data_IF_318587595247
#
_entry.id   IF_318587595247
#
_cell.length_a   1.000
_cell.length_b   1.000
_cell.length_c   1.000
_cell.angle_alpha   90.00
_cell.angle_beta   90.00
_cell.angle_gamma   90.00
#
_symmetry.space_group_name_H-M   'P 1'
#
loop_
_entity.id
_entity.type
_entity.pdbx_description
1 polymer ?
#
# COMPACT_ATOMS: atom_id res chain seq x y z
N UNK A 1 2.34 6.32 -20.42
CA UNK A 1 0.35 6.80 -19.48
C UNK A 1 0.74 5.23 -18.65
N UNK A 2 1.37 5.85 -17.44
CA UNK A 2 1.41 4.68 -16.29
C UNK A 2 1.07 4.80 -15.34
N UNK A 3 0.61 3.82 -14.88
CA UNK A 3 -0.08 3.40 -13.39
C UNK A 3 0.88 3.49 -12.19
N UNK A 4 1.07 4.80 -11.17
CA UNK A 4 1.37 4.58 -10.57
C UNK A 4 1.18 4.13 -8.97
N UNK A 5 1.96 2.97 -9.11
CA UNK A 5 2.88 2.32 -7.97
C UNK A 5 2.67 2.85 -7.22
N UNK A 6 2.52 2.95 -5.68
CA UNK A 6 3.37 3.32 -4.57
C UNK A 6 3.88 2.25 -3.26
N UNK A 7 4.67 2.75 -2.75
CA UNK A 7 4.93 2.30 -1.66
C UNK A 7 5.24 2.80 -0.33
N UNK A 8 5.18 2.22 0.83
CA UNK A 8 5.60 2.85 2.01
C UNK A 8 6.04 2.23 3.28
N UNK A 9 6.74 2.53 3.78
CA UNK A 9 6.96 1.66 5.25
C UNK A 9 7.10 2.68 6.33
N UNK A 10 6.51 2.25 7.25
CA UNK A 10 5.72 2.80 8.42
C UNK A 10 5.66 2.42 9.47
N UNK A 11 6.25 3.11 10.77
CA UNK A 11 6.53 2.05 12.13
C UNK A 11 5.04 1.47 12.70
N UNK A 12 4.87 0.01 13.22
CA UNK A 12 4.28 -0.58 13.51
C UNK A 12 3.42 -0.08 14.67
N UNK A 13 2.33 0.68 14.69
CA UNK A 13 1.60 1.10 16.29
C UNK A 13 0.79 -0.26 16.37
N UNK A 14 0.91 -1.07 16.91
CA UNK A 14 0.08 -1.90 17.26
C UNK A 14 -0.86 -2.72 16.55
N UNK A 15 -1.32 -2.24 15.69
CA UNK A 15 -2.80 -2.61 14.70
C UNK A 15 -2.04 -2.08 13.61
N UNK A 16 -2.47 -2.45 12.84
CA UNK A 16 -2.54 -2.45 11.00
C UNK A 16 -3.14 -1.24 11.07
N UNK A 17 -4.29 -1.05 11.83
CA UNK A 17 -5.51 0.48 11.47
C UNK A 17 -5.06 1.46 12.07
N UNK A 18 -4.02 1.38 13.13
CA UNK A 18 -3.60 2.38 14.10
C UNK A 18 -2.14 2.92 13.13
N UNK A 19 -1.53 1.88 12.65
CA UNK A 19 -0.66 2.29 11.75
C UNK A 19 -0.89 2.92 10.38
N UNK A 20 -2.10 2.45 9.38
CA UNK A 20 -2.27 3.21 8.70
C UNK A 20 -3.06 4.65 8.94
N UNK A 21 -3.58 4.90 9.73
CA UNK A 21 -3.84 6.06 10.24
C UNK A 21 -2.83 7.21 10.41
N UNK A 22 -1.62 6.30 11.17
CA UNK A 22 -0.85 7.45 11.24
C UNK A 22 -0.07 7.44 9.82
N UNK A 23 0.46 6.82 8.81
CA UNK A 23 0.69 6.78 7.47
C UNK A 23 -0.28 7.85 7.21
N UNK A 24 -1.74 8.08 6.99
CA UNK A 24 -2.25 8.92 6.53
C UNK A 24 -2.26 10.43 7.10
N UNK A 25 -2.17 10.55 8.29
CA UNK A 25 -1.55 11.83 8.80
C UNK A 25 -0.42 12.36 8.31
N UNK A 26 0.63 11.25 8.05
CA UNK A 26 2.20 11.71 7.36
C UNK A 26 1.79 12.02 6.16
N UNK A 27 1.36 11.27 4.94
CA UNK A 27 1.36 11.60 3.94
C UNK A 27 0.64 13.01 3.53
N UNK A 28 -1.01 12.88 4.48
CA UNK A 28 -1.20 14.12 4.31
C UNK A 28 -0.76 15.47 4.52
N UNK A 29 -0.11 15.33 5.78
CA UNK A 29 0.90 16.47 5.76
C UNK A 29 2.10 16.70 4.85
N UNK A 30 2.42 15.60 4.55
CA UNK A 30 3.58 15.64 3.29
C UNK A 30 2.78 16.42 2.31
N UNK A 31 1.78 16.01 1.36
CA UNK A 31 1.44 16.39 0.28
C UNK A 31 0.68 17.05 0.10
N UNK A 32 -0.13 17.70 1.58
CA UNK A 32 -1.22 19.20 1.33
C UNK A 32 -1.12 20.39 2.00
N UNK A 33 0.32 20.07 2.86
CA UNK A 33 0.29 21.09 4.31
C UNK A 33 1.12 22.22 3.37
N UNK A 34 1.81 22.22 2.51
CA UNK A 34 1.27 23.50 1.36
C UNK A 34 0.87 24.37 0.64
N UNK A 35 -0.53 23.87 0.05
CA UNK A 35 -1.64 24.08 -1.06
C UNK A 35 -2.51 24.83 -0.17
N UNK A 36 -2.67 24.84 1.17
CA UNK A 36 -3.93 25.22 2.04
C UNK A 36 -4.93 24.62 0.95
N UNK A 37 -5.31 23.89 0.43
CA UNK A 37 -6.39 23.46 -0.71
C UNK A 37 -7.40 22.43 0.59
N UNK A 38 -6.60 21.90 1.36
CA UNK A 38 -7.41 20.97 2.04
C UNK A 38 -7.39 21.30 3.83
N UNK A 39 -7.99 22.01 4.91
CA UNK A 39 -7.46 22.37 6.40
C UNK A 39 -7.44 20.58 7.58
N UNK A 40 -7.76 19.57 6.35
CA UNK A 40 -7.78 18.74 7.16
C UNK A 40 -8.08 17.28 6.25
N UNK A 41 -7.14 16.01 6.74
CA UNK A 41 -7.60 15.13 5.90
C UNK A 41 -9.02 14.18 6.19
N UNK A 42 -10.01 14.96 6.96
CA UNK A 42 -11.41 14.56 6.75
C UNK A 42 -12.14 15.37 6.09
N UNK A 43 -11.36 17.00 5.31
CA UNK A 43 -12.19 17.43 4.60
C UNK A 43 -11.69 17.27 3.00
N UNK A 44 -10.17 16.81 3.02
CA UNK A 44 -10.40 15.70 1.65
C UNK A 44 -11.30 15.22 1.35
N UNK A 45 -11.16 13.73 2.43
CA UNK A 45 -11.91 12.48 2.21
C UNK A 45 -13.31 13.25 1.73
N UNK A 46 -13.96 14.14 2.34
CA UNK A 46 -15.42 14.76 2.06
C UNK A 46 -15.71 15.25 0.81
N UNK A 47 -14.60 15.63 -0.22
CA UNK A 47 -14.41 16.05 -1.64
C UNK A 47 -14.64 14.24 -2.01
N UNK A 48 -16.19 14.08 -2.28
CA UNK A 48 -16.29 12.96 -3.10
C UNK A 48 -16.14 13.31 -4.73
N UNK A 49 -16.05 14.19 -5.41
CA UNK A 49 -15.88 14.81 -6.81
C UNK A 49 -14.04 14.30 -6.65
N UNK A 50 -13.62 15.02 -5.81
CA UNK A 50 -11.85 14.78 -6.16
C UNK A 50 -11.62 12.91 -5.98
N UNK A 51 -12.39 12.63 -4.88
CA UNK A 51 -12.13 11.53 -4.35
C UNK A 51 -12.57 10.13 -5.48
N UNK A 52 -13.77 10.69 -5.64
CA UNK A 52 -14.25 9.18 -6.55
C UNK A 52 -14.05 9.70 -8.31
N UNK A 53 -13.50 10.47 -8.46
CA UNK A 53 -12.84 10.70 -10.20
C UNK A 53 -11.39 10.82 -10.27
N UNK A 54 -10.84 11.37 -9.43
CA UNK A 54 -9.32 11.61 -9.83
C UNK A 54 -8.35 10.79 -8.56
N UNK A 55 -8.97 10.81 -7.46
CA UNK A 55 -8.08 10.52 -6.33
C UNK A 55 -6.82 10.96 -5.96
N UNK A 56 -6.04 10.92 -4.77
CA UNK A 56 -4.72 10.82 -4.44
C UNK A 56 -3.60 10.44 -5.19
N UNK A 57 -3.93 9.87 -5.65
CA UNK A 57 -2.70 8.13 -6.13
C UNK A 57 -1.79 8.35 -5.69
N UNK A 58 -2.11 8.13 -3.86
CA UNK A 58 -1.54 7.66 -2.85
C UNK A 58 -1.87 6.64 -1.76
N UNK A 59 -1.24 6.21 -0.42
CA UNK A 59 -1.86 5.90 0.33
C UNK A 59 -3.45 6.19 0.53
N UNK A 60 -3.39 7.68 0.47
CA UNK A 60 -4.97 8.27 1.12
C UNK A 60 -6.33 7.84 0.32
N UNK A 61 -6.30 7.45 -0.98
CA UNK A 61 -6.81 6.29 -1.33
C UNK A 61 -7.41 5.11 -0.88
N UNK A 62 -6.80 4.54 0.16
CA UNK A 62 -7.04 3.43 1.11
C UNK A 62 -7.67 3.96 2.40
N UNK A 63 -8.98 3.48 2.46
CA UNK A 63 -9.41 4.06 3.46
C UNK A 63 -9.76 2.83 4.88
N UNK A 64 -9.46 1.48 4.48
CA UNK A 64 -9.55 0.75 5.54
C UNK A 64 -9.13 -0.40 5.42
N UNK A 65 -8.49 -1.20 6.25
CA UNK A 65 -7.80 -2.35 6.33
C UNK A 65 -9.17 -3.69 6.39
N UNK A 66 -8.91 -4.81 5.65
CA UNK A 66 -9.55 -5.84 4.91
C UNK A 66 -8.65 -7.10 5.99
N UNK A 67 -9.03 -7.23 6.80
CA UNK A 67 -8.42 -8.96 6.90
C UNK A 67 -8.30 -10.28 6.15
N UNK A 68 -8.98 -10.11 5.22
CA UNK A 68 -8.43 -11.65 4.38
C UNK A 68 -7.42 -11.13 2.93
N UNK A 69 -6.75 -12.22 2.76
CA UNK A 69 -5.89 -12.11 1.73
C UNK A 69 -6.20 -12.54 0.54
N UNK A 70 -7.80 -12.81 0.53
CA UNK A 70 -8.43 -13.47 -1.01
C UNK A 70 -8.42 -11.85 -2.21
N UNK A 71 -8.09 -12.29 -3.20
CA UNK A 71 -7.59 -11.29 -4.23
C UNK A 71 -8.45 -10.32 -4.06
N UNK A 72 -8.69 -9.07 -4.72
CA UNK A 72 -9.84 -7.91 -4.74
C UNK A 72 -9.90 -8.42 -6.21
N UNK A 73 -11.05 -7.65 -6.59
CA UNK A 73 -11.78 -8.10 -7.82
C UNK A 73 -12.14 -6.62 -8.43
N UNK A 74 -11.91 -5.71 -9.40
CA UNK A 74 -12.16 -4.67 -10.06
C UNK A 74 -13.70 -4.80 -10.31
N UNK A 75 -14.18 -5.89 -9.94
CA UNK A 75 -15.70 -5.39 -10.77
C UNK A 75 -16.79 -5.47 -9.08
N UNK A 76 -15.89 -5.51 -7.64
CA UNK A 76 -16.65 -5.52 -6.69
C UNK A 76 -16.41 -4.17 -5.93
N UNK A 77 -17.43 -3.24 -6.02
CA UNK A 77 -16.89 -1.70 -5.58
C UNK A 77 -16.56 -1.89 -4.04
N UNK A 78 -16.92 -3.10 -3.46
CA UNK A 78 -16.33 -2.92 -1.45
C UNK A 78 -15.28 -3.60 -1.43
N UNK A 79 -14.14 -3.85 -2.69
CA UNK A 79 -12.65 -4.51 -2.75
C UNK A 79 -11.94 -2.98 -2.57
N UNK A 80 -12.36 -1.52 -4.16
CA UNK A 80 -11.72 -0.61 -3.68
C UNK A 80 -11.61 0.18 -2.16
N UNK A 81 -10.59 0.58 -1.83
CA UNK A 81 -10.26 1.73 -0.58
C UNK A 81 -10.34 0.33 0.24
N UNK A 82 -9.46 -0.92 -0.38
CA UNK A 82 -8.70 -1.62 0.78
C UNK A 82 -7.87 -2.01 1.06
N UNK A 83 -7.16 -2.36 2.27
CA UNK A 83 -5.49 -2.79 2.57
C UNK A 83 -5.46 -4.11 2.87
N UNK A 84 -5.16 -4.70 1.88
CA UNK A 84 -4.98 -6.23 2.88
C UNK A 84 -4.01 -6.95 2.74
N UNK A 85 -4.24 -7.93 4.09
CA UNK A 85 -2.26 -8.50 4.00
C UNK A 85 -2.29 -9.42 3.02
N UNK A 86 -0.96 -9.64 2.49
CA UNK A 86 -0.34 -10.22 1.28
C UNK A 86 -0.24 -11.79 2.00
N UNK A 87 -0.75 -12.34 1.14
CA UNK A 87 -0.95 -13.95 1.59
C UNK A 87 0.04 -14.65 1.95
N UNK A 88 0.46 -15.47 3.27
CA UNK A 88 1.42 -16.05 3.87
C UNK A 88 2.55 -16.61 2.81
N UNK A 89 2.39 -17.45 1.75
CA UNK A 89 2.91 -18.37 1.29
C UNK A 89 3.22 -17.01 0.26
N UNK A 90 3.10 -15.82 -0.35
CA UNK A 90 3.35 -15.34 -1.32
C UNK A 90 4.31 -14.32 -0.72
N UNK A 91 4.34 -14.16 0.72
CA UNK A 91 5.21 -13.67 1.83
C UNK A 91 6.46 -14.39 1.75
N UNK A 92 6.43 -15.29 1.53
CA UNK A 92 7.49 -16.63 1.82
C UNK A 92 7.90 -16.58 0.51
N UNK A 93 7.05 -17.32 -0.54
CA UNK A 93 7.83 -16.53 -2.12
C UNK A 93 8.75 -15.30 -2.34
N UNK A 94 8.44 -14.42 -1.78
CA UNK A 94 9.04 -12.90 -2.63
C UNK A 94 10.20 -12.70 -1.40
N UNK A 95 10.08 -12.98 0.28
CA UNK A 95 10.97 -12.44 0.79
C UNK A 95 12.21 -13.86 1.10
N UNK A 96 11.69 -15.34 1.45
CA UNK A 96 12.11 -16.24 1.90
C UNK A 96 11.86 -16.96 3.33
N UNK A 97 10.97 -15.77 3.67
CA UNK A 97 11.19 -15.43 5.23
C UNK A 97 9.34 -15.58 5.90
N UNK A 98 8.66 -16.35 6.42
CA UNK A 98 7.02 -15.09 7.07
C UNK A 98 7.48 -14.03 8.43
N UNK A 99 9.00 -13.25 8.48
CA UNK A 99 9.11 -12.76 9.18
C UNK A 99 10.29 -11.41 8.53
N UNK A 100 9.58 -10.91 7.60
CA UNK A 100 10.36 -9.81 6.35
C UNK A 100 10.82 -8.61 7.50
N UNK A 101 12.44 -8.54 7.04
CA UNK A 101 12.88 -7.15 7.59
C UNK A 101 12.16 -6.07 7.09
N UNK A 102 12.50 -4.50 7.38
CA UNK A 102 12.43 -3.34 6.71
C UNK A 102 13.44 -3.48 5.25
N UNK A 103 14.66 -3.70 5.49
CA UNK A 103 15.56 -3.94 4.80
C UNK A 103 14.76 -4.75 3.40
N UNK A 104 14.59 -6.18 3.48
CA UNK A 104 14.28 -6.96 2.87
C UNK A 104 12.88 -6.21 2.07
N UNK A 105 12.10 -5.60 2.61
CA UNK A 105 10.66 -5.06 2.02
C UNK A 105 11.50 -4.33 0.79
N UNK A 106 12.15 -3.25 1.24
CA UNK A 106 12.91 -2.12 0.08
C UNK A 106 13.66 -2.56 -0.34
N UNK A 107 14.44 -3.73 -0.94
CA UNK A 107 15.11 -4.84 -1.20
C UNK A 107 13.97 -5.32 -2.79
N UNK A 108 12.81 -6.20 -2.01
CA UNK A 108 11.90 -6.42 -3.01
C UNK A 108 11.50 -5.15 -3.69
N UNK A 109 10.99 -4.28 -3.45
CA UNK A 109 10.45 -3.44 -3.98
C UNK A 109 11.37 -2.41 -5.16
N UNK A 110 13.00 -2.34 -4.56
CA UNK A 110 13.75 -1.42 -5.56
C UNK A 110 13.90 -3.03 -6.97
N UNK A 111 14.14 -4.26 -6.16
CA UNK A 111 13.59 -4.92 -7.33
C UNK A 111 12.54 -4.89 -8.34
N UNK A 112 11.54 -4.99 -7.95
CA UNK A 112 10.61 -4.45 -8.61
C UNK A 112 10.42 -3.69 -9.56
N UNK A 113 10.83 -2.89 -8.88
CA UNK A 113 10.88 -1.75 -9.58
C UNK A 113 11.43 -1.48 -10.88
N UNK A 114 12.95 -2.10 -11.12
CA UNK A 114 13.87 -2.12 -11.87
C UNK A 114 13.54 -3.17 -12.63
N UNK A 115 12.57 -3.54 -12.36
CA UNK A 115 12.48 -5.35 -13.27
C UNK A 115 10.99 -4.62 -14.58
N UNK A 116 10.37 -3.56 -14.29
CA UNK A 116 9.77 -2.86 -15.29
C UNK A 116 10.11 -2.84 -16.19
N UNK A 117 11.41 -2.31 -16.34
CA UNK A 117 12.20 -2.23 -18.10
C UNK A 117 12.39 -3.12 -18.70
N UNK A 118 12.41 -4.76 -17.69
CA UNK A 118 12.77 -5.95 -18.26
C UNK A 118 11.83 -6.68 -18.64
N UNK A 119 10.62 -6.56 -18.06
CA UNK A 119 9.19 -7.40 -17.75
C UNK A 119 9.48 -8.53 -16.44
N UNK A 120 8.20 -8.62 -16.18
CA UNK A 120 8.78 -9.79 -14.92
C UNK A 120 8.97 -11.25 -15.01
N UNK A 121 9.58 -11.55 -14.49
CA UNK A 121 10.07 -12.81 -14.16
C UNK A 121 9.21 -13.91 -13.81
N UNK A 122 9.35 -15.09 -13.88
CA UNK A 122 8.30 -16.17 -13.30
C UNK A 122 8.33 -16.16 -12.00
N UNK A 123 6.87 -15.84 -11.66
CA UNK A 123 6.69 -15.99 -10.38
C UNK A 123 5.87 -14.29 -10.16
N UNK A 124 6.20 -13.17 -10.88
CA UNK A 124 6.13 -12.22 -10.56
C UNK A 124 6.72 -11.08 -9.60
N UNK A 125 6.87 -9.68 -9.42
CA UNK A 125 7.47 -9.27 -8.60
C UNK A 125 6.83 -8.93 -7.47
N UNK A 126 7.19 -8.21 -6.66
CA UNK A 126 6.18 -7.55 -4.86
C UNK A 126 5.02 -7.03 -6.23
N UNK A 127 5.29 -5.67 -6.53
CA UNK A 127 3.81 -5.28 -7.13
C UNK A 127 3.33 -5.74 -7.89
N UNK A 128 3.90 -6.59 -8.36
CA UNK A 128 2.75 -7.48 -9.55
C UNK A 128 1.60 -7.76 -8.56
N UNK A 129 1.81 -8.59 -7.17
CA UNK A 129 0.94 -8.62 -6.26
C UNK A 129 -0.51 -7.88 -6.59
N UNK A 130 -0.40 -6.72 -6.37
CA UNK A 130 -1.32 -5.90 -6.62
C UNK A 130 -1.72 -5.19 -7.81
N UNK A 131 -2.76 -5.50 -7.93
CA UNK A 131 -3.44 -5.43 -9.79
C UNK A 131 -4.74 -4.46 -9.77
N UNK A 132 -5.67 -4.55 -8.97
CA UNK A 132 -6.73 -3.65 -8.16
C UNK A 132 -6.52 -2.27 -8.13
N UNK A 133 -6.79 -1.15 -9.22
CA UNK A 133 -7.19 0.04 -8.64
C UNK A 133 -7.39 0.75 -7.78
N UNK A 134 -6.92 1.68 -7.08
CA UNK A 134 -7.58 2.07 -5.59
C UNK A 134 -7.35 0.96 -4.36
N UNK A 135 -6.36 0.11 -4.44
CA UNK A 135 -6.12 -1.12 -3.14
C UNK A 135 -5.11 -1.23 -3.09
N UNK A 136 -4.40 -1.55 -1.66
CA UNK A 136 -3.28 -1.58 -1.22
C UNK A 136 -3.01 -3.10 -0.70
N UNK A 137 -1.88 -3.69 -0.46
CA UNK A 137 -1.49 -5.03 -0.08
C UNK A 137 -0.30 -4.35 1.32
N UNK A 138 -0.35 -4.85 2.28
CA UNK A 138 0.50 -5.03 3.13
C UNK A 138 1.23 -6.07 3.63
N UNK A 139 2.61 -5.58 4.35
CA UNK A 139 3.12 -7.23 4.93
C UNK A 139 3.77 -6.58 6.78
N UNK A 140 3.46 -7.19 7.45
CA UNK A 140 3.87 -7.20 8.75
C UNK A 140 5.44 -7.00 8.57
N UNK A 141 6.22 -5.99 9.00
CA UNK A 141 7.89 -6.44 8.96
C UNK A 141 8.47 -6.56 10.28
N UNK A 142 9.52 -7.13 10.87
CA UNK A 142 9.87 -7.41 11.90
C UNK A 142 11.63 -6.83 12.11
N UNK A 143 11.84 -6.94 13.42
CA UNK A 143 12.91 -6.22 13.69
C UNK A 143 13.52 -7.54 14.87
N UNK A 144 13.94 -8.26 14.80
CA UNK A 144 14.55 -9.38 15.46
C UNK A 144 12.93 -10.54 15.30
N UNK A 145 12.07 -10.67 16.46
CA UNK A 145 10.89 -11.37 16.69
C UNK A 145 9.82 -10.33 16.91
N UNK A 146 9.76 -9.05 17.20
CA UNK A 146 8.82 -8.13 17.40
C UNK A 146 8.54 -7.68 15.94
N UNK A 147 7.29 -7.29 15.65
CA UNK A 147 6.63 -6.66 14.57
C UNK A 147 7.09 -5.35 14.66
N UNK A 148 7.97 -4.54 13.59
CA UNK A 148 8.47 -3.29 13.74
C UNK A 148 7.87 -1.76 13.10
N UNK A 149 7.37 -2.74 11.79
CA UNK A 149 6.94 -1.84 10.77
C UNK A 149 6.02 -2.40 10.25
N UNK A 150 4.76 -2.06 8.97
CA UNK A 150 4.30 -1.82 7.83
C UNK A 150 5.02 -1.80 6.77
N UNK A 151 5.42 -3.24 5.86
CA UNK A 151 5.33 -2.28 5.10
C UNK A 151 4.24 -2.14 3.80
N UNK A 152 4.11 -1.41 3.03
CA UNK A 152 2.71 -0.91 2.41
C UNK A 152 2.76 -0.96 1.20
N UNK A 153 2.43 -0.91 -0.50
CA UNK A 153 2.14 -1.19 -1.34
C UNK A 153 1.02 -1.48 -2.35
N UNK A 154 0.68 -0.15 -2.83
CA UNK A 154 -0.37 -0.42 -3.82
C UNK A 154 -0.41 0.04 -5.34
N UNK A 155 -2.16 0.34 -6.09
CA UNK A 155 -1.77 0.18 -7.19
C UNK A 155 -2.89 1.19 -7.46
N UNK A 156 -2.73 2.76 -7.75
CA UNK A 156 -3.80 3.59 -8.15
C UNK A 156 -4.81 3.07 -9.38
N UNK A 157 -4.19 2.46 -10.40
CA UNK A 157 -5.18 2.11 -11.56
C UNK A 157 -5.32 2.80 -12.60
N UNK A 158 -4.47 4.59 -12.76
CA UNK A 158 -4.21 5.06 -13.68
C UNK A 158 -3.83 4.76 -15.33
#
# INVERSE_FOLDING_TARGET
MGASGWEYVTPFEGTVEESLKALHAQVFEEEYADDDTYGSLAELWADEEFMEEEGTHTILDVDRVVHTATTPSDHDVQDHGTLRPLAPDRVRHHFGTEHPTPDQFQEAVTRAYASLDQGPGPGGTLLDECRVRWTGLYVVLHTGAEPSHLGVFGFSGD
#
